data_IF_263113872886
#
_entry.id   IF_263113872886
#
_cell.length_a   1.000
_cell.length_b   1.000
_cell.length_c   1.000
_cell.angle_alpha   90.00
_cell.angle_beta   90.00
_cell.angle_gamma   90.00
#
_symmetry.space_group_name_H-M   'P 1'
#
loop_
_entity.id
_entity.type
_entity.pdbx_description
1 polymer ?
#
# COMPACT_ATOMS: atom_id res chain seq x y z
N UNK A 1 -12.21 -6.51 47.06
CA UNK A 1 -13.05 -6.61 45.63
C UNK A 1 -12.68 -5.13 45.41
N UNK A 2 -11.46 -5.77 44.42
CA UNK A 2 -11.08 -4.28 43.15
C UNK A 2 -10.05 -5.26 41.98
N UNK A 3 -10.85 -5.63 41.48
CA UNK A 3 -10.24 -5.99 40.35
C UNK A 3 -10.98 -6.30 38.93
N UNK A 4 -12.48 -5.85 38.96
CA UNK A 4 -13.59 -5.17 38.37
C UNK A 4 -13.14 -3.99 37.25
N UNK A 5 -12.40 -3.19 37.53
CA UNK A 5 -12.62 -2.15 37.13
C UNK A 5 -11.09 -2.17 35.83
N UNK A 6 -10.13 -3.11 36.42
CA UNK A 6 -8.85 -3.58 35.41
C UNK A 6 -9.38 -4.61 34.08
N UNK A 7 -9.89 -5.19 34.75
CA UNK A 7 -10.54 -5.76 33.16
C UNK A 7 -11.77 -5.74 32.26
N UNK A 8 -12.35 -4.30 32.93
CA UNK A 8 -13.25 -3.67 31.84
C UNK A 8 -12.51 -2.43 31.30
N UNK A 9 -11.35 -1.99 31.79
CA UNK A 9 -9.95 -1.09 30.91
C UNK A 9 -9.80 -1.92 29.88
N UNK A 10 -9.27 -3.48 29.51
CA UNK A 10 -8.48 -4.03 29.29
C UNK A 10 -9.59 -4.55 27.69
N UNK A 11 -10.55 -4.90 27.88
CA UNK A 11 -11.34 -5.19 26.75
C UNK A 11 -12.03 -4.08 26.08
N UNK A 12 -11.95 -2.59 26.89
CA UNK A 12 -12.06 -1.63 26.07
C UNK A 12 -11.48 -0.91 24.82
N UNK A 13 -9.49 -1.19 25.32
CA UNK A 13 -8.78 -0.97 24.47
C UNK A 13 -8.34 -1.85 23.56
N UNK A 14 -8.71 -3.12 23.85
CA UNK A 14 -9.01 -3.92 22.75
C UNK A 14 -9.68 -4.03 21.55
N UNK A 15 -10.75 -3.61 21.83
CA UNK A 15 -12.33 -3.69 21.21
C UNK A 15 -11.57 -2.30 20.06
N UNK A 16 -11.03 -1.30 20.73
CA UNK A 16 -11.02 0.33 19.94
C UNK A 16 -9.72 -0.20 18.86
N UNK A 17 -8.79 -0.94 19.65
CA UNK A 17 -7.82 -1.26 18.56
C UNK A 17 -8.10 -2.10 17.16
N UNK A 18 -8.55 -3.16 17.86
CA UNK A 18 -9.21 -4.50 16.54
C UNK A 18 -10.60 -3.64 15.55
N UNK A 19 -11.18 -2.48 15.89
CA UNK A 19 -12.25 -1.98 15.03
C UNK A 19 -10.95 -0.65 14.35
N UNK A 20 -10.05 0.11 14.69
CA UNK A 20 -9.26 0.59 13.83
C UNK A 20 -8.59 0.27 12.53
N UNK A 21 -8.20 -1.56 13.00
CA UNK A 21 -7.35 -2.43 11.80
C UNK A 21 -8.08 -2.41 10.84
N UNK A 22 -9.66 -3.04 11.18
CA UNK A 22 -10.61 -3.29 10.27
C UNK A 22 -10.84 -1.91 9.45
N UNK A 23 -11.28 -1.45 9.98
CA UNK A 23 -11.46 0.15 8.62
C UNK A 23 -10.71 0.29 8.20
N UNK A 24 -9.39 0.38 8.52
CA UNK A 24 -8.31 0.49 7.54
C UNK A 24 -8.16 -0.43 6.54
N UNK A 25 -8.08 -2.02 6.72
CA UNK A 25 -7.80 -2.94 5.80
C UNK A 25 -9.46 -2.58 4.83
N UNK A 26 -10.63 -2.39 4.82
CA UNK A 26 -11.41 -1.91 4.43
C UNK A 26 -11.39 -1.12 3.19
N UNK A 27 -10.70 0.14 4.08
CA UNK A 27 -11.01 1.35 2.70
C UNK A 27 -9.40 1.17 1.91
N UNK A 28 -8.53 0.13 2.68
CA UNK A 28 -7.36 0.14 1.35
C UNK A 28 -8.05 -0.65 0.71
N UNK A 29 -8.33 -1.79 0.78
CA UNK A 29 -9.59 -2.53 -0.42
C UNK A 29 -10.26 -1.55 -1.10
N UNK A 30 -11.33 -1.06 -1.15
CA UNK A 30 -12.12 -0.22 -1.26
C UNK A 30 -11.14 0.57 -2.62
N UNK A 31 -10.32 1.52 -2.07
CA UNK A 31 -9.63 2.19 -2.93
C UNK A 31 -8.71 1.64 -4.07
N UNK A 32 -8.04 0.28 -3.42
CA UNK A 32 -7.50 -0.60 -4.87
C UNK A 32 -8.08 -1.20 -5.60
N UNK A 33 -9.49 -1.61 -5.04
CA UNK A 33 -10.61 -1.72 -6.49
C UNK A 33 -11.22 -0.79 -7.23
N UNK A 34 -11.44 0.45 -6.50
CA UNK A 34 -11.34 1.59 -7.17
C UNK A 34 -10.06 1.92 -8.47
N UNK A 35 -9.06 1.80 -7.92
CA UNK A 35 -8.01 2.64 -8.75
C UNK A 35 -7.55 1.18 -9.61
N UNK A 36 -7.97 -0.18 -9.99
CA UNK A 36 -7.67 -0.95 -10.69
C UNK A 36 -9.04 -0.54 -11.86
N UNK A 37 -10.19 -0.10 -11.19
CA UNK A 37 -11.44 0.39 -12.00
C UNK A 37 -10.75 1.48 -12.85
N UNK A 38 -10.42 2.34 -12.43
CA UNK A 38 -10.10 3.24 -13.34
C UNK A 38 -8.75 3.15 -14.12
N UNK A 39 -7.84 2.27 -14.00
CA UNK A 39 -6.47 1.80 -14.82
C UNK A 39 -7.26 0.89 -16.20
N UNK A 40 -8.19 0.00 -15.71
CA UNK A 40 -8.77 -0.26 -16.85
C UNK A 40 -9.78 0.56 -17.68
N UNK A 41 -9.53 1.67 -17.22
CA UNK A 41 -10.14 2.66 -18.28
C UNK A 41 -9.44 3.88 -18.30
N UNK A 42 -8.07 3.25 -18.49
CA UNK A 42 -7.05 4.27 -18.73
C UNK A 42 -6.72 5.81 -17.74
N UNK A 43 -7.79 5.83 -16.82
CA UNK A 43 -7.92 7.51 -16.07
C UNK A 43 -6.61 6.88 -15.58
N UNK A 44 -5.47 7.25 -15.96
CA UNK A 44 -4.06 7.22 -15.05
C UNK A 44 -4.30 8.13 -13.77
N UNK A 45 -4.53 9.15 -13.96
CA UNK A 45 -4.19 10.23 -12.84
C UNK A 45 -5.11 10.09 -11.80
N UNK A 46 -6.39 9.34 -12.02
CA UNK A 46 -7.52 9.45 -10.91
C UNK A 46 -7.06 7.94 -10.13
N UNK A 47 -6.52 6.87 -11.21
CA UNK A 47 -6.07 5.51 -10.34
C UNK A 47 -4.87 5.91 -9.66
N UNK A 48 -3.92 6.80 -9.53
CA UNK A 48 -2.98 7.52 -9.01
C UNK A 48 -3.08 8.23 -7.83
N UNK A 49 -4.32 8.94 -7.99
CA UNK A 49 -4.98 9.36 -6.72
C UNK A 49 -5.48 8.60 -5.64
N UNK A 50 -6.28 7.14 -6.13
CA UNK A 50 -6.90 6.16 -5.41
C UNK A 50 -5.68 5.46 -4.88
N UNK A 51 -4.76 5.18 -5.37
CA UNK A 51 -3.24 4.31 -4.90
C UNK A 51 -3.11 4.74 -4.18
N UNK A 52 -2.71 6.39 -3.71
CA UNK A 52 -2.15 6.97 -3.14
C UNK A 52 -3.05 7.41 -1.99
N UNK A 53 -4.60 7.49 -2.07
CA UNK A 53 -5.10 6.60 -0.67
C UNK A 53 -5.12 5.74 0.04
N UNK A 54 -4.94 4.62 -0.72
CA UNK A 54 -4.55 3.00 -0.76
C UNK A 54 -3.50 3.30 0.33
N UNK A 55 -2.47 3.22 -0.39
CA UNK A 55 -1.08 3.56 0.74
C UNK A 55 -0.97 4.06 2.12
N UNK A 56 -2.04 5.34 2.39
CA UNK A 56 -2.30 5.45 3.73
C UNK A 56 -2.89 4.42 4.30
N UNK A 57 -3.49 3.48 4.41
CA UNK A 57 -4.58 2.77 4.86
C UNK A 57 -3.94 1.06 4.81
N UNK A 58 -2.84 1.07 4.21
CA UNK A 58 -1.41 0.00 4.18
C UNK A 58 -1.24 -0.13 5.17
N UNK A 59 -1.51 -1.56 6.07
CA UNK A 59 -0.98 -2.06 7.16
C UNK A 59 0.37 -2.87 7.03
N UNK A 60 0.41 -3.65 6.02
CA UNK A 60 1.59 -4.68 5.92
C UNK A 60 2.54 -4.07 4.83
N UNK A 61 3.94 -4.91 4.74
CA UNK A 61 5.07 -4.84 4.08
C UNK A 61 4.53 -5.25 2.43
N UNK A 62 3.55 -5.91 2.53
CA UNK A 62 3.75 -6.28 0.62
C UNK A 62 2.29 -5.68 0.09
N UNK A 63 1.45 -5.26 1.11
CA UNK A 63 0.27 -3.97 0.61
C UNK A 63 0.64 -2.72 0.28
N UNK A 64 1.73 -2.29 1.14
CA UNK A 64 2.39 -0.91 0.76
C UNK A 64 3.71 -1.25 -0.68
N UNK A 65 4.25 -2.59 -0.47
CA UNK A 65 5.19 -2.70 -1.59
C UNK A 65 4.31 -2.66 -3.26
N UNK A 66 3.11 -3.78 -2.63
CA UNK A 66 2.37 -3.46 -3.96
C UNK A 66 1.84 -2.19 -4.44
N UNK A 67 1.35 -1.50 -3.36
CA UNK A 67 1.15 0.17 -4.08
C UNK A 67 2.20 0.92 -4.90
N UNK A 68 3.69 0.95 -4.43
CA UNK A 68 4.58 1.43 -4.68
C UNK A 68 5.02 0.85 -6.43
N UNK A 69 4.88 -0.55 -6.34
CA UNK A 69 4.69 -1.05 -7.88
C UNK A 69 3.68 -0.63 -8.73
N UNK A 70 2.13 -0.15 -8.55
CA UNK A 70 0.93 0.16 -9.10
C UNK A 70 1.51 1.68 -9.13
N UNK A 71 1.88 2.30 -8.50
CA UNK A 71 2.34 3.64 -8.79
C UNK A 71 3.22 4.22 -9.63
N UNK A 72 4.41 3.41 -9.82
CA UNK A 72 5.61 3.39 -10.27
C UNK A 72 4.53 3.12 -12.07
N UNK A 73 4.39 1.82 -12.34
CA UNK A 73 3.57 1.60 -13.32
C UNK A 73 2.36 3.05 -13.72
N UNK A 74 1.81 3.17 -13.48
CA UNK A 74 1.39 4.28 -13.37
C UNK A 74 1.89 5.66 -13.90
N UNK A 75 2.87 6.19 -12.85
CA UNK A 75 3.80 7.15 -13.38
C UNK A 75 4.35 7.04 -14.68
N UNK A 76 4.90 5.72 -15.05
CA UNK A 76 5.51 5.71 -16.41
C UNK A 76 4.37 5.95 -17.46
N UNK A 77 3.21 5.64 -17.24
CA UNK A 77 1.61 5.97 -18.22
C UNK A 77 1.61 7.39 -18.37
N UNK A 78 1.80 8.19 -17.15
CA UNK A 78 1.64 9.06 -17.30
C UNK A 78 3.31 10.25 -18.17
N UNK A 79 3.90 9.24 -18.02
CA UNK A 79 5.64 9.73 -18.97
C UNK A 79 6.03 10.68 -17.50
N UNK A 80 5.87 10.55 -16.24
CA UNK A 80 6.71 10.95 -15.64
C UNK A 80 7.74 9.70 -14.72
N UNK A 81 8.99 9.56 -15.54
CA UNK A 81 9.74 8.47 -15.39
C UNK A 81 10.46 8.46 -14.14
N UNK A 82 10.46 9.53 -13.61
CA UNK A 82 11.89 10.17 -12.43
C UNK A 82 10.79 9.62 -11.29
N UNK A 83 9.44 10.10 -11.10
CA UNK A 83 8.83 9.53 -10.12
C UNK A 83 8.62 7.93 -10.26
N UNK A 84 7.98 7.26 -11.45
CA UNK A 84 7.84 6.07 -11.76
C UNK A 84 9.16 5.21 -10.93
N UNK A 85 10.41 5.49 -11.29
CA UNK A 85 11.43 4.74 -10.62
C UNK A 85 11.25 5.13 -8.83
N UNK A 86 11.04 6.26 -8.79
CA UNK A 86 11.38 6.46 -7.26
C UNK A 86 10.16 5.84 -6.79
N UNK A 87 9.01 5.91 -7.20
CA UNK A 87 8.05 4.43 -6.48
C UNK A 87 8.79 2.73 -6.45
N UNK A 88 9.35 2.78 -6.95
CA UNK A 88 9.89 1.50 -7.70
C UNK A 88 10.85 1.19 -6.84
N UNK A 89 11.69 1.87 -6.37
CA UNK A 89 12.95 1.87 -5.41
C UNK A 89 12.27 1.73 -4.19
N UNK A 90 11.42 2.69 -3.86
CA UNK A 90 11.05 2.81 -2.38
C UNK A 90 10.29 1.73 -1.83
N UNK A 91 9.97 1.13 -2.35
CA UNK A 91 9.05 -0.56 -2.74
C UNK A 91 10.00 -1.44 -2.35
N UNK A 92 11.51 -1.80 -3.31
CA UNK A 92 11.82 -2.24 -2.83
C UNK A 92 13.16 -1.89 -1.93
N UNK A 93 12.98 -0.90 -1.48
CA UNK A 93 14.17 -0.66 -0.07
C UNK A 93 13.01 -0.62 0.94
N UNK A 94 11.93 -0.76 0.63
CA UNK A 94 10.48 -1.27 1.73
C UNK A 94 10.98 -2.69 2.39
N UNK A 95 11.03 -3.60 1.60
CA UNK A 95 10.86 -5.09 1.62
C UNK A 95 12.44 -5.35 1.93
N UNK A 96 13.34 -4.65 1.54
CA UNK A 96 14.41 -4.94 2.03
C UNK A 96 15.05 -4.77 3.49
N UNK A 97 14.76 -3.52 4.06
CA UNK A 97 14.59 -2.71 5.17
C UNK A 97 14.27 -3.70 6.36
N UNK A 98 12.78 -4.40 5.64
CA UNK A 98 11.90 -4.92 6.56
C UNK A 98 12.30 -6.41 6.31
N UNK A 99 13.17 -7.15 5.49
CA UNK A 99 13.69 -8.47 5.49
C UNK A 99 12.44 -9.44 4.42
N UNK A 100 11.21 -8.51 4.14
CA UNK A 100 10.02 -9.70 3.40
C UNK A 100 10.46 -9.72 2.08
N UNK A 101 10.82 -11.31 1.78
CA UNK A 101 10.64 -11.44 0.54
C UNK A 101 9.44 -11.97 -0.05
N UNK A 102 8.82 -10.91 -1.31
CA UNK A 102 7.99 -11.37 -2.09
C UNK A 102 7.68 -11.13 -3.67
N UNK A 103 6.85 -11.95 -3.81
CA UNK A 103 6.34 -12.12 -5.48
C UNK A 103 6.69 -10.60 -6.20
N UNK A 104 6.16 -9.63 -5.05
CA UNK A 104 6.41 -8.42 -5.89
C UNK A 104 7.67 -7.83 -6.19
N UNK A 105 8.53 -8.06 -5.34
CA UNK A 105 10.30 -8.11 -5.29
C UNK A 105 10.54 -8.21 -6.81
N UNK A 106 10.67 -9.17 -7.07
CA UNK A 106 10.58 -9.68 -8.58
C UNK A 106 10.26 -8.40 -9.93
N UNK A 107 8.76 -7.74 -9.62
CA UNK A 107 7.92 -6.96 -10.45
C UNK A 107 8.88 -5.54 -10.64
N UNK A 108 9.00 -5.20 -9.04
CA UNK A 108 10.13 -3.93 -8.61
C UNK A 108 11.30 -3.81 -9.36
N UNK A 109 12.12 -5.28 -9.32
CA UNK A 109 13.27 -4.77 -10.38
C UNK A 109 13.45 -5.10 -11.49
N UNK A 110 12.22 -5.90 -11.60
CA UNK A 110 11.91 -5.96 -13.23
C UNK A 110 11.77 -4.58 -13.75
N UNK A 111 10.46 -3.89 -13.61
CA UNK A 111 10.35 -2.79 -13.77
C UNK A 111 11.54 -1.35 -13.53
N UNK A 112 12.27 -1.71 -12.69
CA UNK A 112 13.51 -0.49 -12.81
C UNK A 112 14.60 -0.79 -14.05
N UNK A 113 15.12 -2.55 -14.02
CA UNK A 113 15.51 -2.89 -14.93
C UNK A 113 15.18 -2.61 -16.49
N UNK A 114 14.08 -2.38 -16.70
CA UNK A 114 13.38 -2.37 -17.64
C UNK A 114 13.32 -0.69 -18.10
N UNK A 115 13.93 0.27 -17.59
CA UNK A 115 13.38 1.23 -17.54
C UNK A 115 14.64 2.55 -17.25
N UNK A 116 15.56 1.98 -17.06
CA UNK A 116 16.61 2.62 -17.21
C UNK A 116 17.53 2.62 -15.69
N UNK A 117 17.63 1.52 -14.73
CA UNK A 117 18.32 1.28 -13.79
C UNK A 117 18.81 -0.42 -13.83
#
# INVERSE_FOLDING_TARGET
>A
MKSKSFTLLLLLVFSLFSAGQVQGSEKYTENVQAADRQLLLENYGEAADLYNQAKSYATNVNEKSYIHYRLGSIYMRLNDKIKAQQEWRDGLDLLEREGVHSGIEFHLKQALLNNGL
#
